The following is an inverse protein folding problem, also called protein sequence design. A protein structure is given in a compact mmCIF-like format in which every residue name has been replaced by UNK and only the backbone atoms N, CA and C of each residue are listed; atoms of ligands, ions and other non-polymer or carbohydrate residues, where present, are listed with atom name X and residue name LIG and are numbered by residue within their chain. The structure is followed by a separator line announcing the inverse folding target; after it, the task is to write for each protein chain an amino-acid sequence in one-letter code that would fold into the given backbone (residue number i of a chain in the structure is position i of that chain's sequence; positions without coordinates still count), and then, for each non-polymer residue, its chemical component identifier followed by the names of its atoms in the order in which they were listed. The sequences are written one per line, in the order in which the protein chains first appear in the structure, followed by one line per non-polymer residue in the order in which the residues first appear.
data_IF_789208483565
#
_entry.id   IF_789208483565
#
_cell.length_a   1.000
_cell.length_b   1.000
_cell.length_c   1.000
_cell.angle_alpha   90.00
_cell.angle_beta   90.00
_cell.angle_gamma   90.00
#
_symmetry.space_group_name_H-M   'P 1'
#
loop_
_entity.id
_entity.type
_entity.pdbx_description
1 polymer ?
#
# COMPACT_ATOMS: atom_id res chain seq x y z
N UNK A 1 1.56 -16.20 2.42
CA UNK A 1 0.88 -16.68 1.43
C UNK A 1 1.31 -16.85 0.41
N UNK A 2 1.80 -17.35 -0.39
CA UNK A 2 2.52 -17.77 -1.34
C UNK A 2 2.04 -17.66 -2.83
N UNK A 3 0.55 -17.68 -3.18
CA UNK A 3 -0.29 -17.55 -4.21
C UNK A 3 -0.65 -15.97 -4.94
N UNK A 4 -0.80 -15.37 -3.60
CA UNK A 4 -0.85 -13.79 -3.78
C UNK A 4 0.12 -13.08 -4.88
N UNK A 5 1.53 -13.09 -4.64
CA UNK A 5 2.32 -12.55 -5.18
C UNK A 5 2.40 -13.48 -6.70
N UNK A 6 1.97 -14.65 -7.07
CA UNK A 6 2.10 -14.72 -8.52
C UNK A 6 0.34 -14.63 -8.84
N UNK A 7 -0.28 -14.51 -8.43
CA UNK A 7 -1.80 -13.73 -8.84
C UNK A 7 -1.42 -12.43 -9.22
N UNK A 8 -0.74 -11.69 -8.61
CA UNK A 8 -0.39 -10.15 -8.52
C UNK A 8 0.51 -10.11 -10.09
N UNK A 9 1.68 -10.79 -9.79
CA UNK A 9 2.62 -10.93 -11.39
C UNK A 9 1.57 -11.29 -12.88
N UNK A 10 0.44 -11.70 -12.62
CA UNK A 10 -0.19 -11.87 -14.08
C UNK A 10 -0.94 -10.96 -14.12
N UNK A 11 -1.62 -9.51 -13.03
CA UNK A 11 -2.87 -9.19 -13.35
C UNK A 11 -2.06 -7.64 -13.03
N UNK A 12 -0.87 -7.60 -12.77
CA UNK A 12 -0.40 -6.06 -12.63
C UNK A 12 -0.29 -5.48 -14.59
N UNK A 13 -0.18 -6.41 -16.16
CA UNK A 13 -0.16 -5.72 -17.09
C UNK A 13 -1.68 -5.56 -17.18
N UNK A 14 -2.46 -5.93 -16.78
CA UNK A 14 -4.56 -5.88 -16.29
C UNK A 14 -4.86 -4.73 -15.87
N UNK A 15 -4.11 -3.85 -15.00
CA UNK A 15 -4.97 -3.09 -14.26
C UNK A 15 -5.08 -2.57 -12.89
N UNK A 16 -4.48 -3.94 -11.85
CA UNK A 16 -4.41 -4.48 -10.91
C UNK A 16 -3.52 -4.08 -10.02
N UNK A 17 -2.47 -2.86 -10.42
CA UNK A 17 -1.63 -2.28 -10.00
C UNK A 17 -2.25 -1.45 -8.63
N UNK A 18 -3.63 -0.77 -9.35
CA UNK A 18 -4.21 -0.05 -7.91
C UNK A 18 -4.94 -1.23 -6.61
N UNK A 19 -5.05 -2.40 -7.05
CA UNK A 19 -5.27 -3.33 -5.90
C UNK A 19 -4.28 -3.99 -4.83
N UNK A 20 -3.22 -3.83 -5.81
CA UNK A 20 -1.74 -3.75 -4.79
C UNK A 20 -1.70 -2.85 -4.00
N UNK A 21 -1.47 -1.51 -4.38
CA UNK A 21 -0.84 -0.44 -3.77
C UNK A 21 -2.28 0.08 -2.35
N UNK A 22 -3.21 -0.70 -2.71
CA UNK A 22 -4.68 -0.90 -2.16
C UNK A 22 -4.26 -1.52 -0.69
N UNK A 23 -3.50 -3.08 -1.06
CA UNK A 23 -3.55 -3.50 -0.37
C UNK A 23 -2.77 -3.17 0.66
N UNK A 24 -1.14 -2.77 0.43
CA UNK A 24 0.05 -2.30 0.69
C UNK A 24 -0.86 -1.16 1.77
N UNK A 25 -1.53 -0.26 1.81
CA UNK A 25 -2.24 0.61 2.49
C UNK A 25 -3.13 -0.13 3.84
N UNK A 26 -3.96 -0.74 3.43
CA UNK A 26 -4.51 -1.58 4.35
C UNK A 26 -4.33 -2.17 5.24
N UNK A 27 -2.74 -2.89 5.12
CA UNK A 27 -1.88 -3.28 5.86
C UNK A 27 -1.28 -3.01 6.47
N UNK A 28 -0.58 -1.25 5.94
CA UNK A 28 0.09 -0.46 6.96
C UNK A 28 -1.07 0.22 7.86
N UNK A 29 -2.51 0.21 7.86
CA UNK A 29 -4.04 0.57 8.65
C UNK A 29 -3.27 -0.47 9.73
N UNK A 30 -3.47 -1.76 9.04
CA UNK A 30 -3.79 -3.38 10.24
C UNK A 30 -2.61 -3.14 10.91
N UNK A 31 -1.32 -2.71 10.94
CA UNK A 31 -0.32 -2.29 11.68
C UNK A 31 -0.11 -1.55 12.97
N UNK A 32 -0.64 -0.73 11.63
CA UNK A 32 -0.92 0.86 12.79
C UNK A 32 -1.75 0.04 14.14
N UNK A 33 -2.74 -0.06 13.86
CA UNK A 33 -3.94 -0.41 15.16
C UNK A 33 -3.60 -2.03 15.97
N UNK A 34 -2.74 -2.56 15.33
CA UNK A 34 -2.21 -3.65 15.46
C UNK A 34 -0.92 -3.40 17.37
N UNK A 35 -0.37 -1.70 16.85
CA UNK A 35 1.22 -1.18 17.64
C UNK A 35 1.79 -2.22 17.12
N UNK A 36 2.12 -2.59 16.28
CA UNK A 36 3.51 -3.33 15.47
C UNK A 36 3.88 -1.98 14.40
N UNK A 37 4.02 -0.73 14.84
CA UNK A 37 4.27 0.36 14.12
C UNK A 37 6.06 0.14 13.03
N UNK A 38 6.80 -1.08 13.39
CA UNK A 38 7.66 -1.40 12.94
C UNK A 38 7.69 -1.66 11.21
N UNK A 39 6.71 -2.40 11.03
CA UNK A 39 6.64 -2.88 9.90
C UNK A 39 5.54 -2.01 8.88
N UNK A 40 4.81 -0.81 9.44
CA UNK A 40 4.33 -0.09 8.93
C UNK A 40 5.11 0.85 7.54
N UNK A 41 5.62 1.28 8.62
CA UNK A 41 6.69 2.77 7.12
C UNK A 41 6.91 2.12 5.46
N UNK A 42 7.26 0.61 6.03
CA UNK A 42 7.85 0.10 4.11
C UNK A 42 7.17 -0.29 3.31
N UNK A 43 5.72 -0.76 4.09
CA UNK A 43 4.19 -0.79 3.59
C UNK A 43 4.13 0.12 2.94
N UNK A 44 3.98 1.64 3.46
CA UNK A 44 3.14 2.82 3.53
C UNK A 44 4.46 3.46 1.94
N UNK A 45 5.78 3.31 2.13
CA UNK A 45 6.06 3.72 1.24
C UNK A 45 5.84 3.16 -0.31
N UNK A 46 6.25 1.81 -0.39
CA UNK A 46 5.49 1.26 -1.32
C UNK A 46 3.86 1.17 -1.79
N UNK A 47 3.03 1.30 -1.06
CA UNK A 47 1.66 1.75 -1.64
C UNK A 47 1.95 3.56 -2.31
N UNK A 48 2.16 4.63 -1.51
CA UNK A 48 2.60 5.73 -1.74
C UNK A 48 3.59 6.01 -3.21
N UNK A 49 4.46 4.75 -3.46
CA UNK A 49 5.57 4.82 -4.42
C UNK A 49 4.06 4.56 -5.90
N UNK A 50 3.41 3.45 -5.75
CA UNK A 50 2.48 2.40 -6.76
C UNK A 50 1.47 4.05 -6.90
N UNK A 51 1.14 4.33 -6.18
CA UNK A 51 -0.02 6.13 -6.57
C UNK A 51 0.34 6.95 -7.43
N UNK A 52 1.38 6.98 -7.02
CA UNK A 52 2.35 8.13 -7.50
C UNK A 52 2.64 7.62 -9.23
N UNK A 53 3.15 6.44 -9.47
CA UNK A 53 3.36 6.07 -10.82
C UNK A 53 1.55 5.58 -11.54
N UNK A 54 0.58 5.77 -10.71
CA UNK A 54 -0.79 5.85 -11.29
C UNK A 54 -1.77 7.13 -11.32
N UNK A 55 -0.99 7.99 -10.62
CA UNK A 55 -1.74 9.57 -10.69
C UNK A 55 -3.01 9.59 -9.78
N UNK A 56 -2.95 8.63 -8.67
CA UNK A 56 -4.03 8.35 -7.72
C UNK A 56 -3.70 9.37 -6.90
N UNK A 57 -4.14 11.02 -6.95
CA UNK A 57 -4.10 11.97 -5.83
C UNK A 57 -4.82 11.67 -4.75
N UNK A 58 -6.18 11.07 -4.73
CA UNK A 58 -6.90 10.75 -3.82
C UNK A 58 -6.37 9.85 -2.41
N UNK A 59 -5.57 8.95 -3.14
CA UNK A 59 -5.06 7.87 -2.56
C UNK A 59 -3.73 8.25 -1.99
N UNK A 60 -3.01 8.99 -2.82
CA UNK A 60 -1.97 9.51 -2.22
C UNK A 60 -1.78 10.74 -1.24
N UNK A 61 -3.04 10.77 -0.94
CA UNK A 61 -2.99 12.41 0.28
C UNK A 61 -3.36 11.45 1.32
N UNK A 62 -4.04 10.21 1.06
CA UNK A 62 -4.49 9.04 2.37
C UNK A 62 -3.42 8.53 2.90
N UNK A 63 -2.73 8.24 1.87
CA UNK A 63 -1.27 7.21 2.21
C UNK A 63 -0.47 8.31 3.27
N UNK A 64 -0.41 9.32 2.78
CA UNK A 64 0.24 10.74 3.32
C UNK A 64 -0.62 11.27 4.48
N UNK A 65 -1.36 11.11 4.85
CA UNK A 65 -2.29 10.99 6.07
C UNK A 65 -1.83 9.97 7.11
N UNK A 66 -1.83 8.66 6.80
CA UNK A 66 -1.47 7.65 7.27
C UNK A 66 0.31 7.73 7.80
N UNK A 67 1.17 8.47 7.38
CA UNK A 67 2.89 8.35 7.04
C UNK A 67 2.95 9.37 8.24
N UNK A 68 1.89 10.70 8.62
CA UNK A 68 2.08 11.64 9.43
C UNK A 68 1.63 11.05 10.87
N UNK A 69 0.50 9.54 11.20
CA UNK A 69 -0.08 9.39 12.22
C UNK A 69 1.22 8.43 12.75
N UNK A 70 2.29 8.02 11.93
CA UNK A 70 3.05 7.07 12.22
C UNK A 70 4.44 7.61 13.13
N UNK A 71 4.61 9.11 12.51
CA UNK A 71 5.84 9.91 13.37
C UNK A 71 5.03 10.20 14.77
#
# INVERSE_FOLDING_TARGET
MPNYRKALARAEPRGMRPLVAHYHLGLAKLYRRAGEREQSPERLTTATTMYREMDMRVWLDQAASEERELN
#
